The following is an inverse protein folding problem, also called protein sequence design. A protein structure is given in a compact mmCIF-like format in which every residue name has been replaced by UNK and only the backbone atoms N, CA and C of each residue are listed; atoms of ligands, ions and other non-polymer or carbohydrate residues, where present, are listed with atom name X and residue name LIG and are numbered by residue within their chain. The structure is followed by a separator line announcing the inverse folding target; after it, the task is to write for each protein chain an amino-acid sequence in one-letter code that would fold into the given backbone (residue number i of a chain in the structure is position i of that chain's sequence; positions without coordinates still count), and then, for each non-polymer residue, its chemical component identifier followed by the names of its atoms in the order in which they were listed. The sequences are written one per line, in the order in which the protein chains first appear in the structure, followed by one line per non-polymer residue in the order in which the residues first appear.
data_IF_982878013623
#
_entry.id   IF_982878013623
#
_cell.length_a   1.000
_cell.length_b   1.000
_cell.length_c   1.000
_cell.angle_alpha   90.00
_cell.angle_beta   90.00
_cell.angle_gamma   90.00
#
_symmetry.space_group_name_H-M   'P 1'
#
loop_
_entity.id
_entity.type
_entity.pdbx_description
1 polymer ?
#
# COMPACT_ATOMS: atom_id res chain seq x y z
N UNK A 1 9.00 -18.32 27.00
CA UNK A 1 8.01 -18.66 26.31
C UNK A 1 7.26 -19.07 24.87
N UNK A 2 7.74 -17.95 24.20
CA UNK A 2 7.58 -18.26 22.67
C UNK A 2 8.57 -19.38 21.92
N UNK A 3 9.55 -19.91 22.25
CA UNK A 3 10.42 -20.28 21.91
C UNK A 3 10.20 -22.31 22.21
N UNK A 4 9.50 -22.08 23.46
CA UNK A 4 9.23 -23.12 23.93
C UNK A 4 8.07 -23.59 23.60
N UNK A 5 7.29 -23.13 22.90
CA UNK A 5 5.77 -23.46 22.27
C UNK A 5 6.31 -23.61 20.70
N UNK A 6 7.11 -23.08 20.08
CA UNK A 6 7.47 -22.92 18.56
C UNK A 6 8.94 -22.36 18.63
N UNK A 7 10.02 -23.06 18.39
CA UNK A 7 11.38 -22.76 18.46
C UNK A 7 11.56 -22.15 16.90
N UNK A 8 11.00 -22.51 16.23
CA UNK A 8 10.95 -21.63 14.76
C UNK A 8 10.12 -20.32 14.36
N UNK A 9 9.74 -20.14 15.72
CA UNK A 9 8.15 -19.00 16.12
C UNK A 9 9.36 -17.41 14.82
N UNK A 10 9.05 -16.54 13.86
CA UNK A 10 9.91 -15.79 13.48
C UNK A 10 9.45 -14.78 13.90
N UNK A 11 8.38 -14.27 14.82
CA UNK A 11 8.29 -13.17 15.85
C UNK A 11 9.39 -13.42 16.92
N UNK A 12 9.33 -14.54 17.10
CA UNK A 12 10.60 -14.44 18.70
C UNK A 12 11.58 -14.28 18.12
N UNK A 13 12.02 -14.68 17.11
CA UNK A 13 13.45 -14.19 16.41
C UNK A 13 13.29 -12.76 16.14
N UNK A 14 12.38 -12.19 15.72
CA UNK A 14 12.64 -10.87 15.52
C UNK A 14 13.06 -10.09 16.65
N UNK A 15 12.08 -10.38 18.32
CA UNK A 15 12.29 -9.63 19.64
C UNK A 15 13.51 -10.08 19.86
N UNK A 16 14.02 -11.39 19.59
CA UNK A 16 15.28 -11.39 19.92
C UNK A 16 16.66 -10.55 19.70
N UNK A 17 16.35 -10.69 18.09
CA UNK A 17 17.05 -9.17 17.24
C UNK A 17 16.99 -8.09 17.90
N UNK A 18 15.98 -7.67 18.39
CA UNK A 18 15.79 -6.54 18.96
C UNK A 18 16.14 -5.93 20.63
N UNK A 19 16.35 -7.40 21.07
CA UNK A 19 17.24 -7.58 22.45
C UNK A 19 18.79 -7.28 22.20
N UNK A 20 19.10 -8.41 21.01
CA UNK A 20 20.63 -8.09 20.98
C UNK A 20 20.87 -6.50 20.58
N UNK A 21 19.89 -5.71 19.90
CA UNK A 21 20.07 -4.33 19.83
C UNK A 21 20.12 -3.23 21.17
N UNK A 22 19.10 -3.54 21.71
CA UNK A 22 18.75 -2.69 22.96
C UNK A 22 19.52 -2.91 24.17
N UNK A 23 19.93 -4.04 24.52
CA UNK A 23 20.79 -4.58 25.36
C UNK A 23 21.91 -4.04 25.35
N UNK A 24 22.77 -3.20 26.15
CA UNK A 24 24.30 -2.38 25.55
C UNK A 24 24.78 -3.33 26.97
N UNK A 25 24.06 -3.07 28.39
CA UNK A 25 24.80 -3.49 29.72
C UNK A 25 25.15 -4.90 29.70
N UNK A 26 24.13 -6.08 29.53
CA UNK A 26 24.49 -7.45 29.58
C UNK A 26 23.73 -7.99 28.56
N UNK A 27 24.46 -8.66 27.99
CA UNK A 27 23.63 -9.68 26.48
C UNK A 27 24.16 -11.54 26.85
N UNK A 28 24.46 -11.44 27.95
CA UNK A 28 24.40 -13.03 28.28
C UNK A 28 23.22 -14.07 28.02
N UNK A 29 21.90 -13.07 28.45
CA UNK A 29 20.54 -13.67 28.44
C UNK A 29 20.43 -13.70 26.81
N UNK A 30 20.68 -12.82 26.32
CA UNK A 30 20.57 -13.43 24.61
C UNK A 30 21.35 -14.30 23.85
N UNK A 31 22.64 -14.21 24.22
CA UNK A 31 23.86 -15.23 23.90
C UNK A 31 23.68 -16.18 24.11
N UNK A 32 23.24 -16.48 25.45
CA UNK A 32 22.64 -17.88 25.93
C UNK A 32 21.62 -18.39 25.24
N UNK A 33 20.50 -17.88 25.27
CA UNK A 33 19.61 -18.24 24.21
C UNK A 33 19.87 -18.45 22.71
N UNK A 34 20.59 -17.70 22.37
CA UNK A 34 20.91 -18.32 20.60
C UNK A 34 21.81 -19.40 20.69
N UNK A 35 22.48 -19.44 21.39
CA UNK A 35 23.56 -20.85 22.02
C UNK A 35 22.83 -21.90 22.56
N UNK A 36 21.53 -21.74 23.31
CA UNK A 36 20.40 -23.41 23.17
C UNK A 36 19.55 -23.34 21.89
N UNK A 37 19.35 -22.16 21.00
CA UNK A 37 18.36 -22.46 19.74
C UNK A 37 19.53 -23.34 18.99
N UNK A 38 20.91 -22.55 18.96
CA UNK A 38 21.55 -23.58 17.83
C UNK A 38 22.07 -24.80 18.27
N UNK A 39 22.05 -24.52 19.13
CA UNK A 39 22.70 -25.99 19.67
C UNK A 39 21.64 -27.36 19.77
N UNK A 40 20.28 -26.81 19.51
CA UNK A 40 18.80 -27.64 19.94
C UNK A 40 18.52 -27.96 21.69
N UNK A 41 19.52 -27.73 22.19
CA UNK A 41 19.31 -27.88 23.84
C UNK A 41 17.69 -27.38 23.82
N UNK A 42 17.43 -27.74 25.36
CA UNK A 42 16.14 -27.65 26.01
C UNK A 42 16.10 -26.07 27.15
N UNK A 43 15.08 -25.30 26.46
CA UNK A 43 15.35 -23.75 26.78
C UNK A 43 14.53 -24.16 28.88
N UNK A 44 15.59 -23.58 29.62
CA UNK A 44 14.97 -23.54 30.94
C UNK A 44 14.25 -22.63 31.32
N UNK A 45 13.12 -23.05 31.73
CA UNK A 45 11.37 -21.89 32.40
C UNK A 45 12.79 -20.78 33.18
N UNK A 46 13.39 -21.33 33.59
CA UNK A 46 13.89 -20.80 35.23
C UNK A 46 15.11 -19.37 34.71
N UNK A 47 15.72 -19.66 33.67
CA UNK A 47 16.86 -18.85 33.09
C UNK A 47 16.49 -17.21 32.40
N UNK A 48 14.96 -16.95 32.61
CA UNK A 48 14.79 -15.83 31.41
C UNK A 48 14.10 -15.02 32.51
N UNK A 49 13.55 -15.60 33.68
CA UNK A 49 12.72 -14.34 34.53
C UNK A 49 11.39 -14.65 33.89
N UNK A 50 10.19 -13.81 34.30
CA UNK A 50 8.91 -14.34 34.71
C UNK A 50 8.19 -13.81 33.32
N UNK A 51 6.83 -14.94 32.55
CA UNK A 51 6.20 -14.50 31.31
C UNK A 51 5.75 -13.19 31.43
N UNK A 52 6.35 -12.30 30.25
CA UNK A 52 6.03 -10.75 30.06
C UNK A 52 4.59 -10.54 29.10
N UNK A 53 3.64 -9.98 29.62
CA UNK A 53 2.26 -10.18 28.82
C UNK A 53 3.02 -9.19 27.48
N UNK A 54 2.52 -9.50 26.64
CA UNK A 54 2.83 -9.24 25.05
C UNK A 54 2.19 -7.81 24.84
N UNK A 55 0.75 -7.58 25.45
CA UNK A 55 0.65 -6.10 25.41
C UNK A 55 0.83 -5.25 26.02
N UNK A 56 1.28 -5.15 27.11
CA UNK A 56 2.56 -4.55 28.04
C UNK A 56 3.35 -4.57 27.60
N UNK A 57 3.98 -5.60 26.77
CA UNK A 57 5.54 -4.96 26.61
C UNK A 57 5.20 -3.72 25.10
N UNK A 58 3.90 -4.47 24.33
CA UNK A 58 3.91 -3.32 23.28
C UNK A 58 3.94 -1.62 23.55
N UNK A 59 2.89 -1.72 24.39
CA UNK A 59 2.49 -0.41 25.26
C UNK A 59 3.88 0.12 25.60
N UNK A 60 4.86 -0.69 26.25
CA UNK A 60 6.25 -0.25 26.45
C UNK A 60 6.94 0.48 25.52
N UNK A 61 6.97 -0.03 24.28
CA UNK A 61 7.57 -0.06 22.63
C UNK A 61 6.98 1.58 22.33
N UNK A 62 5.42 1.35 22.18
CA UNK A 62 5.05 2.64 22.07
C UNK A 62 5.45 3.80 22.85
N UNK A 63 5.66 3.70 24.11
CA UNK A 63 5.87 5.17 25.32
C UNK A 63 7.67 4.96 25.22
N UNK A 64 8.57 4.46 24.66
CA UNK A 64 10.00 4.53 24.74
C UNK A 64 9.80 4.77 23.37
N UNK A 65 9.57 4.84 22.36
CA UNK A 65 10.15 5.02 20.57
C UNK A 65 9.86 6.52 20.77
N UNK A 66 9.12 7.31 21.67
CA UNK A 66 9.35 9.05 21.80
C UNK A 66 8.22 9.47 20.80
N UNK A 67 8.69 10.61 20.26
CA UNK A 67 8.12 11.57 19.39
C UNK A 67 8.94 12.02 18.30
N UNK A 68 10.27 11.66 18.66
CA UNK A 68 10.90 12.02 17.38
C UNK A 68 11.18 11.00 15.84
N UNK A 69 11.22 11.34 14.40
CA UNK A 69 10.71 10.63 13.94
C UNK A 69 12.47 10.18 13.68
N UNK A 70 12.82 8.41 13.54
CA UNK A 70 13.98 7.72 13.38
C UNK A 70 13.43 6.28 12.86
N UNK A 71 14.60 5.61 12.24
CA UNK A 71 14.42 4.71 11.76
C UNK A 71 14.07 3.43 13.38
N UNK A 72 14.60 4.01 13.91
CA UNK A 72 14.66 3.54 15.69
C UNK A 72 12.92 3.20 16.00
N UNK A 73 12.38 4.73 15.70
CA UNK A 73 11.41 4.83 16.57
C UNK A 73 10.19 4.12 15.57
N UNK A 74 10.84 3.95 14.37
CA UNK A 74 9.70 2.92 13.55
C UNK A 74 10.17 1.31 13.72
N UNK A 75 11.37 1.08 14.20
CA UNK A 75 11.64 -0.34 14.98
C UNK A 75 10.91 -0.27 15.88
N UNK A 76 10.77 0.49 16.71
CA UNK A 76 9.76 -0.11 18.33
C UNK A 76 8.19 -0.37 17.71
N UNK A 77 7.54 0.71 16.62
CA UNK A 77 6.18 0.55 16.21
C UNK A 77 6.39 -0.67 15.85
N UNK A 78 6.82 -1.02 14.61
CA UNK A 78 7.28 -2.31 14.01
C UNK A 78 7.27 -3.62 14.86
N UNK A 79 7.83 -3.43 16.13
CA UNK A 79 7.95 -4.42 17.22
C UNK A 79 6.50 -4.04 18.26
N UNK A 80 6.18 -3.44 18.26
CA UNK A 80 4.74 -3.38 19.21
C UNK A 80 3.67 -3.94 17.74
N UNK A 81 3.51 -3.66 16.70
CA UNK A 81 2.81 -4.59 15.55
C UNK A 81 2.48 -5.58 15.76
N UNK A 82 3.86 -6.11 15.87
CA UNK A 82 4.51 -7.23 15.74
C UNK A 82 3.59 -8.65 17.13
N UNK A 83 3.70 -7.55 18.85
CA UNK A 83 2.95 -7.95 19.82
C UNK A 83 1.52 -7.48 20.01
N UNK A 84 0.96 -6.88 19.27
CA UNK A 84 -0.22 -6.16 19.53
C UNK A 84 -0.51 -5.16 17.95
N UNK A 85 -1.21 -6.05 17.13
CA UNK A 85 -1.68 -5.69 15.95
C UNK A 85 -2.97 -5.60 15.79
N UNK A 86 -3.45 -4.79 16.59
CA UNK A 86 -4.84 -4.57 16.70
C UNK A 86 -4.90 -2.65 17.23
N UNK A 87 -3.55 -2.87 17.82
CA UNK A 87 -2.91 -1.13 18.57
C UNK A 87 -3.49 -0.12 17.33
N UNK A 88 -4.31 0.82 17.53
CA UNK A 88 -4.98 1.51 16.23
C UNK A 88 -3.63 2.83 16.06
N UNK A 89 -3.30 2.90 17.01
CA UNK A 89 -2.01 3.89 17.19
C UNK A 89 -0.65 3.52 16.56
N UNK A 90 -0.19 2.29 16.35
CA UNK A 90 0.73 1.76 16.05
C UNK A 90 0.01 1.43 14.47
N UNK A 91 -0.72 0.83 13.98
CA UNK A 91 -1.47 0.53 12.69
C UNK A 91 -1.00 2.13 11.84
N UNK A 92 -1.43 3.04 12.53
CA UNK A 92 -1.57 3.89 11.66
C UNK A 92 -0.28 5.37 11.39
N UNK A 93 0.76 4.87 12.25
CA UNK A 93 1.86 4.98 12.19
C UNK A 93 2.94 4.38 11.33
N UNK A 94 2.41 2.69 11.51
CA UNK A 94 3.11 2.53 10.40
C UNK A 94 2.64 2.91 8.77
N UNK A 95 1.25 2.82 8.93
CA UNK A 95 0.58 2.87 7.39
C UNK A 95 1.18 4.55 7.04
N UNK A 96 0.91 5.17 8.23
CA UNK A 96 1.84 6.94 7.77
C UNK A 96 2.46 6.68 7.31
N UNK A 97 3.92 5.89 7.55
CA UNK A 97 5.60 6.24 7.40
C UNK A 97 5.51 5.34 5.62
N UNK A 98 4.45 4.10 5.49
CA UNK A 98 4.87 3.47 4.50
C UNK A 98 4.29 4.42 3.09
N UNK A 99 3.59 5.66 3.30
CA UNK A 99 2.57 6.34 2.37
C UNK A 99 3.93 7.43 2.22
N UNK A 100 4.67 7.71 2.71
CA UNK A 100 5.47 8.52 2.96
C UNK A 100 6.83 8.05 2.34
N UNK A 101 6.55 6.78 1.95
CA UNK A 101 7.62 6.25 0.95
C UNK A 101 8.72 5.36 2.33
N UNK A 102 8.46 5.21 3.19
CA UNK A 102 9.83 4.72 4.01
C UNK A 102 9.39 3.08 3.70
N UNK A 103 10.18 2.58 4.14
CA UNK A 103 10.40 0.81 4.13
C UNK A 103 10.19 0.03 5.56
N UNK A 104 9.14 -0.47 6.11
CA UNK A 104 8.90 -0.66 7.60
C UNK A 104 8.73 -1.98 7.97
N UNK A 105 9.74 -2.86 6.80
CA UNK A 105 10.14 -4.12 7.15
C UNK A 105 11.25 -4.19 8.19
N UNK A 106 11.21 -4.80 9.06
CA UNK A 106 11.59 -5.33 10.23
C UNK A 106 13.07 -5.12 10.28
N UNK A 107 13.80 -5.98 9.79
CA UNK A 107 15.26 -6.02 9.19
C UNK A 107 15.63 -5.15 8.79
N UNK A 108 14.91 -4.00 7.75
CA UNK A 108 15.25 -3.23 6.97
C UNK A 108 15.32 -1.96 7.93
N UNK A 109 14.36 -1.80 8.98
CA UNK A 109 14.66 -0.83 9.83
C UNK A 109 15.60 -0.97 10.91
N UNK A 110 16.06 -2.51 11.56
CA UNK A 110 16.81 -3.03 12.55
C UNK A 110 18.62 -2.81 11.86
N UNK A 111 18.56 -2.80 10.65
CA UNK A 111 19.94 -2.79 9.56
C UNK A 111 19.80 -0.81 9.85
N UNK A 112 19.34 -0.29 9.73
CA UNK A 112 19.21 1.58 9.96
C UNK A 112 18.94 2.62 10.89
N UNK A 113 18.82 1.52 12.02
CA UNK A 113 17.81 2.13 13.27
C UNK A 113 18.98 3.43 13.48
N UNK A 114 20.31 3.34 13.51
CA UNK A 114 21.17 4.68 13.35
C UNK A 114 21.19 5.76 11.98
N UNK A 115 21.06 5.27 11.12
CA UNK A 115 20.40 6.54 10.16
C UNK A 115 19.11 7.08 10.11
N UNK A 116 19.53 8.65 9.67
CA UNK A 116 18.67 9.26 9.67
C UNK A 116 17.13 8.88 8.83
N UNK A 117 15.61 9.11 9.01
CA UNK A 117 15.01 9.22 8.37
C UNK A 117 15.02 10.20 6.85
N UNK A 118 15.02 9.92 5.60
CA UNK A 118 14.78 11.09 4.76
C UNK A 118 14.04 12.15 4.72
N UNK A 119 14.62 13.09 4.84
CA UNK A 119 14.13 14.45 4.95
C UNK A 119 12.43 14.92 3.90
N UNK A 120 12.22 14.02 2.93
CA UNK A 120 11.14 13.94 2.28
C UNK A 120 10.13 12.83 3.15
N UNK A 121 10.69 12.31 4.00
CA UNK A 121 9.40 11.62 4.80
C UNK A 121 9.09 12.31 6.20
N UNK A 122 9.62 13.04 6.73
CA UNK A 122 9.07 14.10 7.56
C UNK A 122 7.89 14.90 6.86
N UNK A 123 7.71 15.30 6.07
CA UNK A 123 6.23 15.64 5.58
C UNK A 123 5.37 14.91 4.95
N UNK A 124 4.24 15.13 4.96
CA UNK A 124 2.88 14.15 3.81
C UNK A 124 3.65 14.03 2.89
N UNK A 125 2.58 13.04 2.33
CA UNK A 125 3.33 12.95 0.67
C UNK A 125 2.62 14.00 -0.23
N UNK A 126 1.80 14.59 -0.13
CA UNK A 126 1.43 15.94 -0.82
C UNK A 126 1.03 16.66 0.05
N UNK A 127 0.83 18.38 -0.09
CA UNK A 127 0.06 19.03 0.56
C UNK A 127 -0.96 18.96 -0.36
N UNK A 128 -2.34 19.14 0.69
CA UNK A 128 -3.98 19.18 0.52
C UNK A 128 -3.74 20.56 -0.31
N UNK A 129 -4.91 20.55 -1.77
CA UNK A 129 -5.07 21.60 -2.15
C UNK A 129 -6.53 22.33 -1.15
N UNK A 130 -7.25 22.10 -0.82
CA UNK A 130 -8.43 22.58 0.38
C UNK A 130 -7.46 22.96 1.88
N UNK A 131 -8.01 24.30 2.47
CA UNK A 131 -7.74 24.56 3.53
C UNK A 131 -7.96 23.37 4.73
N UNK A 132 -6.51 23.25 5.43
CA UNK A 132 -6.81 21.88 6.75
C UNK A 132 -7.72 21.62 7.08
N UNK A 133 -8.90 22.75 7.42
CA UNK A 133 -10.13 22.33 8.24
C UNK A 133 -11.15 21.97 7.41
N UNK A 134 -11.08 22.11 6.28
CA UNK A 134 -12.50 21.67 4.94
C UNK A 134 -11.53 20.40 4.27
N UNK A 135 -10.27 20.22 4.26
CA UNK A 135 -10.35 18.69 3.75
C UNK A 135 -9.82 17.48 5.19
N UNK A 136 -9.64 17.99 6.02
CA UNK A 136 -10.08 17.42 7.67
C UNK A 136 -12.16 16.90 7.34
N UNK A 137 -12.95 17.48 7.57
CA UNK A 137 -13.89 17.29 7.75
C UNK A 137 -14.42 16.68 6.71
N UNK A 138 -14.09 17.11 5.35
CA UNK A 138 -14.68 16.06 3.79
C UNK A 138 -14.04 15.10 4.19
N UNK A 139 -13.11 14.14 4.46
CA UNK A 139 -12.31 13.22 5.24
C UNK A 139 -12.68 12.78 5.77
N UNK A 140 -13.23 12.83 7.01
CA UNK A 140 -13.78 12.58 8.20
C UNK A 140 -14.87 11.90 7.68
N UNK A 141 -15.93 12.87 6.33
CA UNK A 141 -17.42 12.31 6.44
C UNK A 141 -17.10 10.92 5.15
N UNK A 142 -15.99 11.13 4.63
CA UNK A 142 -15.57 10.22 3.21
C UNK A 142 -15.21 8.81 4.05
N UNK A 143 -14.51 8.80 5.39
CA UNK A 143 -13.91 7.80 5.67
C UNK A 143 -15.40 7.44 6.96
N UNK A 144 -16.21 7.84 7.32
CA UNK A 144 -17.28 7.49 8.19
C UNK A 144 -18.36 6.57 6.80
N UNK A 145 -18.41 7.16 5.38
CA UNK A 145 -18.92 6.52 4.49
C UNK A 145 -18.32 5.25 3.98
N UNK A 146 -16.93 5.60 3.96
CA UNK A 146 -15.73 3.96 3.37
C UNK A 146 -16.02 2.75 4.59
N UNK A 147 -16.53 3.83 5.65
CA UNK A 147 -16.37 2.27 7.12
C UNK A 147 -17.69 1.51 7.13
N UNK A 148 -19.04 1.86 6.17
CA UNK A 148 -19.94 1.96 6.61
C UNK A 148 -20.41 0.86 5.04
N UNK A 149 -19.71 1.31 3.98
CA UNK A 149 -19.45 0.52 2.72
C UNK A 149 -18.71 -0.38 2.93
N UNK A 150 -17.31 -0.58 3.55
CA UNK A 150 -16.79 -1.44 4.02
C UNK A 150 -17.29 -2.79 4.69
N UNK A 151 -17.64 -2.28 5.61
CA UNK A 151 -18.15 -3.32 6.43
C UNK A 151 -19.95 -4.17 5.81
N UNK A 152 -20.23 -3.44 4.59
CA UNK A 152 -21.11 -4.77 4.18
C UNK A 152 -20.52 -5.23 3.08
N UNK A 153 -19.46 -4.64 2.58
CA UNK A 153 -18.97 -5.30 1.80
C UNK A 153 -17.23 -4.96 1.66
N UNK A 154 -16.67 -5.81 1.98
CA UNK A 154 -14.87 -5.46 2.28
C UNK A 154 -14.14 -5.86 1.19
N UNK A 155 -14.83 -6.14 -0.37
CA UNK A 155 -14.69 -5.22 -1.73
C UNK A 155 -14.97 -4.64 -2.31
N UNK A 156 -16.01 -4.02 -1.32
CA UNK A 156 -16.43 -2.55 -1.79
C UNK A 156 -15.97 -1.40 -2.52
N UNK A 157 -15.92 -0.98 -4.08
CA UNK A 157 -14.87 -0.27 -4.88
C UNK A 157 -15.36 1.28 -4.58
N UNK A 158 -16.93 1.70 -4.19
CA UNK A 158 -17.63 2.78 -3.83
C UNK A 158 -16.38 2.69 -2.15
N UNK A 159 -16.67 2.24 -1.88
CA UNK A 159 -16.03 2.16 -0.12
C UNK A 159 -14.33 2.56 -0.49
N UNK A 160 -13.61 1.99 -1.55
CA UNK A 160 -11.98 2.01 -1.54
C UNK A 160 -12.11 3.75 -2.37
N UNK A 161 -12.99 3.50 -2.57
CA UNK A 161 -12.94 5.11 -3.59
C UNK A 161 -13.33 6.19 -2.60
N UNK A 162 -13.82 5.97 -1.50
CA UNK A 162 -14.36 6.85 -1.00
C UNK A 162 -13.07 7.53 0.04
N UNK A 163 -12.14 6.07 0.69
CA UNK A 163 -11.07 5.74 1.30
C UNK A 163 -10.35 6.81 0.39
N UNK A 164 -9.95 6.25 -1.01
CA UNK A 164 -8.95 7.31 -2.19
C UNK A 164 -9.43 8.77 -1.90
N UNK A 165 -10.61 9.04 -2.32
CA UNK A 165 -10.95 10.58 -2.41
C UNK A 165 -10.63 11.45 -0.42
N UNK A 166 -10.83 10.69 0.55
CA UNK A 166 -10.37 11.49 1.45
C UNK A 166 -9.11 11.38 2.22
N UNK A 167 -8.47 10.65 1.89
CA UNK A 167 -7.03 10.47 1.27
C UNK A 167 -5.97 11.73 0.46
N UNK A 168 -6.74 11.95 -0.43
CA UNK A 168 -6.72 12.88 -1.68
C UNK A 168 -6.48 14.25 -0.97
N UNK A 169 -7.96 14.49 -0.26
CA UNK A 169 -8.01 15.92 0.62
C UNK A 169 -7.28 16.12 1.94
N UNK A 170 -7.14 15.12 2.55
CA UNK A 170 -6.26 14.92 4.24
C UNK A 170 -5.78 13.70 3.75
N UNK A 171 -4.31 13.94 3.41
CA UNK A 171 -3.17 12.02 3.66
C UNK A 171 -3.13 12.27 4.87
N UNK A 172 -3.26 13.27 6.07
CA UNK A 172 -2.44 12.19 7.32
C UNK A 172 -3.89 11.87 8.53
N UNK A 173 -5.59 12.11 7.32
CA UNK A 173 -6.63 11.59 8.30
C UNK A 173 -6.18 10.25 9.03
N UNK A 174 -6.39 10.29 10.37
CA UNK A 174 -6.09 9.10 11.08
C UNK A 174 -7.54 7.92 10.52
N UNK A 175 -8.59 8.28 10.95
CA UNK A 175 -9.36 7.28 10.24
C UNK A 175 -9.44 6.62 9.19
N UNK A 176 -9.08 7.14 8.11
CA UNK A 176 -8.41 6.72 6.59
C UNK A 176 -7.31 5.39 6.97
N UNK A 177 -6.19 6.22 7.47
CA UNK A 177 -4.81 5.65 7.67
C UNK A 177 -4.89 4.57 8.44
N UNK A 178 -6.10 4.29 9.18
CA UNK A 178 -6.64 3.03 10.02
C UNK A 178 -7.33 2.12 9.25
N UNK A 179 -8.69 2.66 8.23
CA UNK A 179 -9.30 1.98 7.75
C UNK A 179 -8.63 1.20 6.64
N UNK A 180 -7.43 1.84 5.51
CA UNK A 180 -6.46 1.27 4.74
C UNK A 180 -5.77 -0.03 5.15
N UNK A 181 -5.40 -0.06 6.64
CA UNK A 181 -4.10 -0.63 6.97
C UNK A 181 -5.78 -1.77 7.57
N UNK A 182 -6.91 -1.81 8.16
CA UNK A 182 -7.51 -2.61 8.36
C UNK A 182 -7.77 -3.57 7.31
N UNK A 183 -8.32 -2.90 5.45
CA UNK A 183 -8.25 -3.35 4.56
C UNK A 183 -7.03 -4.35 3.81
N UNK A 184 -6.16 -3.87 4.70
CA UNK A 184 -4.73 -4.89 4.26
C UNK A 184 -5.03 -5.66 5.37
N UNK A 185 -5.63 -6.19 6.06
CA UNK A 185 -5.78 -7.62 6.92
C UNK A 185 -6.93 -8.03 7.21
N UNK A 186 -6.90 -9.87 6.74
CA UNK A 186 -7.86 -10.21 7.11
C UNK A 186 -8.99 -10.10 8.39
N UNK A 187 -9.39 -9.05 9.00
CA UNK A 187 -9.72 -8.98 10.20
C UNK A 187 -11.30 -7.99 9.88
N UNK A 188 -12.08 -8.72 10.35
CA UNK A 188 -13.65 -8.03 10.37
C UNK A 188 -13.38 -7.07 11.58
N UNK A 189 -13.74 -5.37 11.36
CA UNK A 189 -13.84 -4.09 12.06
C UNK A 189 -15.31 -4.55 13.23
N UNK A 190 -14.99 -4.10 14.41
CA UNK A 190 -16.25 -4.05 15.09
C UNK A 190 -17.44 -3.12 14.80
N UNK A 191 -18.61 -3.39 14.93
CA UNK A 191 -19.85 -2.39 14.23
C UNK A 191 -19.74 -0.98 14.77
N UNK A 192 -19.55 -0.34 13.61
CA UNK A 192 -20.09 1.27 13.62
C UNK A 192 -21.59 1.44 13.58
N UNK A 193 -22.12 2.84 14.35
CA UNK A 193 -23.25 2.92 14.33
C UNK A 193 -23.88 3.42 13.70
N UNK A 194 -24.97 3.11 12.64
CA UNK A 194 -25.97 3.12 11.59
C UNK A 194 -26.66 5.17 11.48
N UNK A 195 -25.65 5.60 11.52
CA UNK A 195 -26.50 7.15 11.15
C UNK A 195 -25.93 7.44 9.70
N UNK A 196 -26.76 7.88 9.04
CA UNK A 196 -26.91 7.18 7.53
C UNK A 196 -25.69 8.78 6.96
N UNK A 197 -24.74 8.67 7.18
CA UNK A 197 -23.25 9.90 6.49
C UNK A 197 -23.33 10.22 4.68
N UNK A 198 -24.32 9.52 4.11
CA UNK A 198 -24.21 9.99 2.94
C UNK A 198 -24.85 11.41 2.88
N UNK A 199 -26.21 12.13 3.25
CA UNK A 199 -26.60 13.30 2.95
C UNK A 199 -25.65 14.08 3.32
N UNK A 200 -24.87 14.12 4.76
CA UNK A 200 -24.09 14.99 5.09
C UNK A 200 -22.39 15.59 4.15
N UNK A 201 -22.39 13.81 3.56
CA UNK A 201 -20.81 13.67 3.00
C UNK A 201 -21.56 14.87 0.92
N UNK A 202 -22.39 14.06 0.77
CA UNK A 202 -22.78 14.47 -0.88
C UNK A 202 -22.75 16.40 -0.71
N UNK A 203 -23.57 16.97 0.33
CA UNK A 203 -23.72 18.07 0.72
C UNK A 203 -22.34 18.78 0.89
N UNK A 204 -21.27 18.78 1.61
CA UNK A 204 -20.18 18.77 1.45
C UNK A 204 -18.79 18.92 0.55
N UNK A 205 -18.92 17.66 -0.25
CA UNK A 205 -19.03 17.82 -1.59
C UNK A 205 -19.31 18.69 -2.77
N UNK A 206 -20.40 18.83 -2.81
CA UNK A 206 -21.64 20.15 -3.65
C UNK A 206 -21.02 21.56 -2.97
N UNK A 207 -21.16 21.62 -1.66
CA UNK A 207 -20.55 23.23 -1.03
C UNK A 207 -19.12 23.20 -1.71
N UNK A 208 -17.72 22.35 -1.70
CA UNK A 208 -16.78 22.49 -2.13
C UNK A 208 -16.61 22.93 -3.80
N UNK A 209 -17.01 22.20 -4.50
CA UNK A 209 -17.15 21.65 -5.91
C UNK A 209 -17.80 23.54 -6.66
N UNK A 210 -18.31 24.53 -6.40
CA UNK A 210 -18.59 25.46 -6.29
C UNK A 210 -17.94 26.32 -6.33
N UNK A 211 -16.95 26.21 -4.92
CA UNK A 211 -15.84 27.57 -4.68
C UNK A 211 -14.79 28.02 -6.06
N UNK A 212 -14.89 29.07 -6.04
CA UNK A 212 -13.70 29.30 -6.68
C UNK A 212 -12.43 29.21 -6.29
N UNK A 213 -11.41 29.37 -7.33
CA UNK A 213 -10.29 29.06 -6.39
C UNK A 213 -9.59 27.44 -6.66
N UNK A 214 -10.62 26.22 -6.79
CA UNK A 214 -10.38 25.11 -6.63
C UNK A 214 -9.71 25.01 -8.51
N UNK A 215 -8.58 24.01 -8.34
CA UNK A 215 -8.06 23.31 -9.45
C UNK A 215 -9.44 22.30 -10.23
N UNK A 216 -8.96 22.48 -11.42
CA UNK A 216 -10.07 21.85 -12.25
C UNK A 216 -9.72 20.16 -12.09
N UNK A 217 -8.65 19.61 -11.88
CA UNK A 217 -8.37 18.55 -11.16
C UNK A 217 -9.38 18.00 -9.83
N UNK A 218 -9.45 19.20 -8.96
CA UNK A 218 -9.99 18.80 -8.00
C UNK A 218 -11.62 19.02 -7.78
N UNK A 219 -12.14 19.57 -8.85
CA UNK A 219 -13.31 19.78 -9.20
C UNK A 219 -13.84 18.19 -9.76
N UNK A 220 -13.07 17.73 -10.70
CA UNK A 220 -13.52 16.87 -11.63
C UNK A 220 -13.26 15.81 -10.45
N UNK A 221 -12.66 15.64 -9.19
CA UNK A 221 -12.81 14.65 -8.12
C UNK A 221 -13.78 14.71 -7.42
N UNK A 222 -14.07 15.44 -7.16
CA UNK A 222 -15.32 16.10 -6.47
C UNK A 222 -16.73 16.18 -7.01
N UNK A 223 -16.67 15.85 -7.96
CA UNK A 223 -17.85 15.51 -8.98
C UNK A 223 -18.12 14.33 -9.68
N UNK A 224 -17.28 13.63 -9.54
CA UNK A 224 -16.67 12.10 -9.65
C UNK A 224 -16.81 11.38 -8.60
N UNK A 225 -16.63 11.59 -7.42
CA UNK A 225 -16.99 10.91 -5.92
C UNK A 225 -18.46 11.60 -5.77
N UNK A 226 -19.29 12.50 -6.40
CA UNK A 226 -20.39 12.48 -6.08
C UNK A 226 -21.52 11.63 -7.38
N UNK A 227 -21.18 11.23 -8.63
CA UNK A 227 -21.39 10.50 -9.43
C UNK A 227 -21.55 8.97 -9.04
N UNK A 228 -20.42 8.81 -8.15
CA UNK A 228 -19.88 7.48 -7.41
C UNK A 228 -20.99 7.33 -6.69
N UNK A 229 -21.78 8.16 -5.82
CA UNK A 229 -22.62 8.40 -4.38
C UNK A 229 -23.94 8.25 -4.76
N UNK A 230 -24.24 9.09 -5.61
CA UNK A 230 -25.40 9.48 -6.17
C UNK A 230 -25.06 9.61 -8.11
N UNK A 231 -25.29 8.41 -8.49
CA UNK A 231 -25.05 7.95 -10.26
C UNK A 231 -26.32 9.18 -11.15
N UNK A 232 -27.32 9.25 -10.71
CA UNK A 232 -28.34 10.26 -11.17
C UNK A 232 -28.40 12.08 -10.85
N UNK A 233 -26.77 12.29 -10.84
CA UNK A 233 -26.86 13.54 -9.84
C UNK A 233 -26.89 14.73 -11.39
N UNK A 234 -27.70 14.96 -11.95
CA UNK A 234 -27.98 16.02 -13.12
C UNK A 234 -26.67 16.83 -13.19
N UNK A 235 -26.15 17.62 -12.19
CA UNK A 235 -24.84 18.33 -12.27
C UNK A 235 -23.92 17.97 -12.08
N UNK A 236 -23.51 17.02 -11.47
CA UNK A 236 -22.11 16.15 -11.82
C UNK A 236 -22.32 15.37 -13.24
N UNK A 237 -23.08 15.41 -13.92
CA UNK A 237 -22.95 14.14 -14.95
C UNK A 237 -22.89 15.32 -16.14
N UNK A 238 -23.54 16.09 -15.43
CA UNK A 238 -22.95 17.09 -17.28
C UNK A 238 -21.71 18.06 -16.97
N UNK A 239 -21.47 18.01 -15.87
CA UNK A 239 -19.78 18.58 -15.38
C UNK A 239 -18.86 17.58 -16.46
N UNK A 240 -18.83 16.12 -15.68
CA UNK A 240 -18.14 15.56 -16.31
C UNK A 240 -18.43 15.63 -17.89
N UNK A 241 -19.22 15.46 -17.75
CA UNK A 241 -19.58 15.17 -19.80
C UNK A 241 -19.23 16.16 -20.47
N UNK A 242 -19.23 17.29 -20.06
CA UNK A 242 -18.39 18.94 -20.93
C UNK A 242 -17.23 18.30 -20.47
N UNK A 243 -16.16 18.16 -19.67
CA UNK A 243 -14.98 17.25 -19.39
C UNK A 243 -14.44 15.97 -20.40
N UNK A 244 -15.40 15.12 -20.62
CA UNK A 244 -14.73 14.35 -21.73
C UNK A 244 -15.34 14.78 -23.14
N UNK A 245 -15.86 15.82 -23.55
CA UNK A 245 -15.91 16.03 -24.50
C UNK A 245 -14.56 16.87 -24.87
N UNK A 246 -14.00 17.69 -23.67
CA UNK A 246 -12.66 18.00 -24.16
C UNK A 246 -11.22 17.20 -24.09
N UNK A 247 -11.76 15.42 -24.17
CA UNK A 247 -10.82 14.64 -24.09
C UNK A 247 -10.11 14.01 -22.68
N UNK A 248 -10.96 14.33 -21.88
CA UNK A 248 -10.68 14.66 -20.35
C UNK A 248 -11.11 12.86 -19.80
N UNK A 249 -10.25 12.05 -19.47
CA UNK A 249 -10.60 10.85 -18.34
C UNK A 249 -11.66 11.10 -17.54
N UNK A 250 -13.02 10.57 -17.45
CA UNK A 250 -13.56 10.79 -16.51
C UNK A 250 -13.98 9.49 -15.56
N UNK A 251 -13.82 8.77 -15.38
CA UNK A 251 -13.75 7.22 -14.35
C UNK A 251 -12.79 8.00 -13.07
N UNK A 252 -13.18 7.61 -11.98
CA UNK A 252 -12.68 7.92 -10.84
C UNK A 252 -11.05 7.36 -10.56
N UNK A 253 -11.15 6.16 -10.95
CA UNK A 253 -9.61 6.26 -11.07
C UNK A 253 -8.50 6.95 -11.85
N UNK A 254 -8.76 7.49 -13.04
CA UNK A 254 -8.38 8.37 -13.39
C UNK A 254 -8.37 9.60 -12.92
N UNK A 255 -9.18 10.16 -12.82
CA UNK A 255 -9.05 11.52 -11.57
C UNK A 255 -8.74 11.51 -11.09
N UNK A 256 -9.09 10.42 -10.16
CA UNK A 256 -8.16 10.33 -9.01
C UNK A 256 -6.25 10.03 -8.69
N UNK A 257 -6.20 9.24 -10.22
CA UNK A 257 -4.56 9.43 -10.12
C UNK A 257 -3.75 10.96 -10.50
N UNK A 258 -4.72 11.47 -11.68
CA UNK A 258 -4.12 12.64 -12.35
C UNK A 258 -4.38 13.77 -11.10
N UNK A 259 -5.05 13.74 -10.02
CA UNK A 259 -5.35 14.70 -8.87
C UNK A 259 -3.95 14.51 -8.18
N UNK A 260 -3.83 13.09 -7.96
CA UNK A 260 -3.03 12.90 -6.78
C UNK A 260 -0.99 13.31 -7.51
N UNK A 261 -1.01 12.78 -8.41
CA UNK A 261 0.38 13.49 -9.27
C UNK A 261 0.53 14.58 -9.69
N UNK A 262 -0.75 16.01 -9.66
CA UNK A 262 -0.45 16.88 -9.50
C UNK A 262 -0.24 17.76 -8.35
N UNK A 263 -0.68 16.72 -6.92
CA UNK A 263 -0.56 17.55 -5.91
C UNK A 263 0.91 16.87 -5.27
N UNK A 264 1.07 15.83 -6.45
CA UNK A 264 2.62 15.41 -5.68
C UNK A 264 3.94 16.30 -6.45
N UNK A 265 3.54 17.05 -7.53
CA UNK A 265 4.41 17.91 -8.03
C UNK A 265 4.42 19.07 -7.58
N UNK A 266 3.20 19.69 -7.05
CA UNK A 266 3.45 20.83 -6.04
C UNK A 266 4.19 20.83 -5.06
N UNK A 267 4.75 19.53 -4.61
CA UNK A 267 5.15 19.09 -3.34
C UNK A 267 6.55 19.68 -4.04
N UNK A 268 7.46 19.28 -4.81
CA UNK A 268 8.52 19.82 -5.12
C UNK A 268 8.60 20.96 -6.41
N UNK A 269 9.22 22.05 -6.32
CA UNK A 269 9.19 23.24 -6.64
C UNK A 269 10.49 23.24 -7.68
N UNK A 270 11.20 22.33 -7.29
CA UNK A 270 12.47 22.29 -8.61
C UNK A 270 12.89 21.37 -9.13
N UNK A 271 12.27 20.30 -9.63
CA UNK A 271 13.43 19.68 -11.00
C UNK A 271 12.65 19.25 -12.05
N UNK A 272 13.72 19.74 -12.59
CA UNK A 272 13.31 19.83 -14.02
C UNK A 272 12.60 18.73 -15.12
N UNK A 273 11.67 18.91 -15.69
CA UNK A 273 10.22 18.11 -16.14
C UNK A 273 11.26 16.97 -16.99
N UNK A 274 11.48 15.47 -16.25
CA UNK A 274 11.38 14.63 -16.49
C UNK A 274 10.23 13.83 -17.20
N UNK A 275 9.73 14.61 -18.50
CA UNK A 275 8.57 14.46 -18.77
C UNK A 275 7.95 12.87 -19.80
N UNK A 276 9.61 12.29 -19.83
CA UNK A 276 9.71 11.40 -20.47
C UNK A 276 9.31 9.90 -19.51
N UNK A 277 9.54 9.92 -18.12
CA UNK A 277 9.64 9.08 -16.83
C UNK A 277 8.54 9.33 -16.86
N UNK A 278 7.41 10.36 -16.80
CA UNK A 278 5.66 10.30 -16.48
C UNK A 278 5.38 9.64 -17.16
N UNK A 279 5.39 9.70 -18.39
CA UNK A 279 4.39 8.50 -19.59
C UNK A 279 4.75 6.95 -19.06
N UNK A 280 5.86 6.97 -18.90
CA UNK A 280 6.48 5.15 -18.57
C UNK A 280 5.68 4.82 -17.77
N UNK A 281 5.80 5.00 -16.59
CA UNK A 281 5.01 4.68 -15.23
C UNK A 281 3.40 4.90 -15.41
N UNK A 282 2.96 5.60 -16.11
CA UNK A 282 1.32 5.94 -16.62
C UNK A 282 1.30 4.23 -17.21
N UNK A 283 1.74 4.33 -18.26
CA UNK A 283 2.14 3.17 -19.35
C UNK A 283 1.86 1.95 -18.44
N UNK A 284 2.95 1.58 -17.96
CA UNK A 284 3.05 0.69 -16.79
C UNK A 284 1.82 -0.07 -16.12
N UNK A 285 0.97 1.23 -15.44
CA UNK A 285 -0.33 0.57 -14.78
C UNK A 285 -0.82 0.11 -15.68
N UNK A 286 -1.04 0.98 -16.49
CA UNK A 286 -2.56 0.36 -17.70
C UNK A 286 -2.07 -0.96 -18.47
N UNK A 287 -1.19 -1.03 -19.14
CA UNK A 287 -0.16 -2.41 -18.91
C UNK A 287 -0.59 -3.39 -17.81
N UNK A 288 -0.42 -3.46 -16.51
CA UNK A 288 -0.81 -4.34 -15.79
C UNK A 288 -2.05 -4.25 -15.28
N UNK A 289 -3.02 -3.32 -15.57
CA UNK A 289 -4.15 -3.55 -15.38
C UNK A 289 -4.69 -4.63 -16.67
N UNK A 290 -4.46 -4.26 -18.31
CA UNK A 290 -4.73 -5.48 -18.91
C UNK A 290 -4.36 -6.53 -18.70
N UNK A 291 -3.09 -7.19 -18.15
CA UNK A 291 -2.00 -8.03 -17.84
C UNK A 291 -3.12 -9.09 -16.89
N UNK A 292 -3.22 -8.13 -15.99
CA UNK A 292 -4.12 -8.57 -15.01
C UNK A 292 -5.65 -9.33 -15.16
N UNK A 293 -6.50 -8.68 -16.29
CA UNK A 293 -7.77 -8.64 -16.63
C UNK A 293 -8.18 -9.89 -17.54
N UNK A 294 -7.29 -10.61 -17.64
CA UNK A 294 -7.27 -12.15 -17.88
C UNK A 294 -6.18 -13.03 -18.26
N UNK A 295 -6.28 -13.95 -18.58
CA UNK A 295 -5.50 -15.18 -19.39
C UNK A 295 -4.98 -14.89 -20.21
N UNK A 296 -3.37 -15.18 -20.53
CA UNK A 296 -2.29 -14.56 -21.85
C UNK A 296 -1.98 -15.83 -22.39
N UNK A 297 -1.67 -15.86 -23.28
CA UNK A 297 -0.96 -16.94 -24.11
C UNK A 297 0.53 -16.15 -24.19
N UNK A 298 1.58 -16.61 -24.06
CA UNK A 298 2.94 -16.40 -24.01
C UNK A 298 3.74 -17.57 -25.01
N UNK A 299 4.44 -17.10 -25.82
CA UNK A 299 5.13 -18.08 -26.41
C UNK A 299 6.32 -17.95 -25.94
N UNK A 300 7.37 -19.05 -25.61
CA UNK A 300 8.66 -18.84 -25.95
C UNK A 300 9.62 -18.60 -27.29
N UNK A 301 10.21 -17.79 -27.31
CA UNK A 301 10.56 -17.69 -28.78
C UNK A 301 11.79 -18.61 -29.46
N UNK A 302 12.69 -19.24 -28.58
CA UNK A 302 13.50 -20.44 -28.61
C UNK A 302 13.54 -21.79 -28.69
N UNK A 303 12.35 -22.04 -27.38
CA UNK A 303 11.54 -23.34 -27.65
C UNK A 303 10.49 -23.24 -28.37
N UNK A 304 9.50 -22.60 -28.86
CA UNK A 304 8.39 -22.18 -29.28
C UNK A 304 7.21 -22.88 -28.20
N UNK A 305 7.70 -22.88 -27.21
CA UNK A 305 6.45 -23.51 -26.32
C UNK A 305 5.22 -22.29 -26.29
N UNK A 306 4.55 -22.67 -25.74
CA UNK A 306 3.36 -22.23 -25.13
C UNK A 306 2.72 -22.25 -23.99
N UNK A 307 2.25 -21.24 -22.97
CA UNK A 307 1.98 -21.01 -22.23
C UNK A 307 0.74 -20.29 -21.77
N UNK A 308 -0.40 -20.96 -20.91
CA UNK A 308 -1.83 -19.94 -20.43
C UNK A 308 -0.92 -19.42 -19.09
N UNK A 309 -0.80 -18.29 -19.31
CA UNK A 309 -0.43 -17.52 -18.01
C UNK A 309 -1.12 -16.47 -17.25
N UNK A 310 -1.48 -16.80 -15.90
CA UNK A 310 -2.85 -15.79 -15.39
C UNK A 310 -1.89 -15.27 -14.72
N UNK A 311 -2.17 -14.01 -14.42
CA UNK A 311 -1.44 -13.03 -13.56
C UNK A 311 -2.20 -12.31 -12.59
N UNK A 312 -1.72 -12.53 -11.27
CA UNK A 312 -1.95 -11.51 -9.97
C UNK A 312 -1.35 -10.55 -9.20
N UNK A 313 -1.82 -9.20 -9.56
CA UNK A 313 -0.91 -8.39 -8.41
C UNK A 313 -1.14 -8.57 -6.72
N UNK A 314 0.34 -8.60 -6.23
CA UNK A 314 0.78 -8.99 -4.87
C UNK A 314 0.23 -7.47 -4.49
N UNK A 315 1.16 -6.28 -4.78
CA UNK A 315 1.11 -5.01 -4.64
C UNK A 315 -0.62 -4.65 -4.50
N UNK A 316 -0.73 -4.36 -3.14
CA UNK A 316 -1.97 -3.20 -3.04
C UNK A 316 -1.70 -1.95 -3.38
N UNK A 317 -1.16 -0.96 -3.61
CA UNK A 317 -0.62 -0.15 -4.73
C UNK A 317 -1.30 -0.67 -5.89
N UNK A 318 -2.21 0.62 -6.68
CA UNK A 318 -2.20 0.57 -8.42
C UNK A 318 -0.83 1.07 -9.15
N UNK A 319 0.22 1.64 -8.12
CA UNK A 319 1.53 2.22 -8.93
C UNK A 319 2.97 1.08 -8.85
N UNK A 320 2.05 0.19 -8.18
CA UNK A 320 3.44 -1.28 -8.17
C UNK A 320 2.94 -1.67 -8.89
N UNK A 321 3.03 -2.21 -10.09
CA UNK A 321 2.96 -2.95 -11.82
C UNK A 321 3.51 -4.54 -11.27
N UNK A 322 3.33 -5.16 -10.39
CA UNK A 322 4.23 -6.39 -9.60
C UNK A 322 3.11 -7.38 -9.13
N UNK A 323 3.42 -8.38 -9.11
CA UNK A 323 2.81 -9.98 -8.60
C UNK A 323 3.28 -11.06 -8.93
N UNK A 324 2.48 -11.98 -8.90
CA UNK A 324 2.82 -13.44 -9.11
C UNK A 324 1.87 -14.11 -10.21
N UNK A 325 2.56 -14.30 -11.23
CA UNK A 325 2.41 -15.73 -12.08
C UNK A 325 1.47 -16.83 -11.96
N UNK A 326 0.94 -17.45 -12.70
CA UNK A 326 0.57 -19.43 -12.33
C UNK A 326 0.27 -19.43 -14.17
N UNK A 327 1.68 -20.35 -14.97
CA UNK A 327 1.18 -20.86 -16.15
C UNK A 327 0.81 -22.10 -16.24
N UNK A 328 0.31 -22.45 -17.27
CA UNK A 328 -0.40 -23.95 -17.59
C UNK A 328 0.40 -24.33 -18.96
N UNK A 329 1.05 -25.74 -19.19
CA UNK A 329 1.62 -25.44 -20.07
C UNK A 329 1.38 -27.73 -20.44
N UNK A 330 0.31 -27.80 -21.24
CA UNK A 330 -0.53 -29.08 -21.21
C UNK A 330 -0.99 -29.50 -19.78
N UNK A 331 -0.38 -30.64 -19.12
CA UNK A 331 -0.84 -31.11 -18.20
C UNK A 331 -0.18 -30.23 -17.01
N UNK A 332 0.86 -29.72 -17.11
CA UNK A 332 2.00 -29.02 -15.97
C UNK A 332 1.12 -27.44 -15.65
N UNK A 333 1.11 -27.52 -14.38
CA UNK A 333 1.16 -26.15 -13.63
C UNK A 333 2.63 -25.55 -13.30
N UNK A 334 3.11 -24.57 -13.08
CA UNK A 334 4.37 -23.93 -12.95
C UNK A 334 3.65 -22.34 -12.00
N UNK A 335 3.91 -22.04 -11.04
CA UNK A 335 4.05 -20.73 -10.36
C UNK A 335 5.48 -20.25 -10.31
N UNK A 336 5.54 -18.81 -10.51
CA UNK A 336 6.54 -18.23 -10.71
C UNK A 336 6.23 -16.72 -9.19
N UNK A 337 6.95 -16.75 -8.96
CA UNK A 337 7.03 -15.78 -7.59
C UNK A 337 6.90 -14.54 -7.79
N UNK A 338 7.13 -13.79 -9.01
CA UNK A 338 7.50 -12.33 -8.84
C UNK A 338 6.98 -12.07 -10.69
N UNK A 339 5.87 -11.29 -10.72
CA UNK A 339 6.44 -10.31 -11.69
C UNK A 339 6.81 -8.90 -12.12
N UNK A 340 6.65 -7.89 -12.84
CA UNK A 340 6.83 -6.54 -13.01
C UNK A 340 7.03 -5.91 -14.21
N UNK A 341 5.88 -4.96 -14.30
CA UNK A 341 6.35 -4.19 -15.64
C UNK A 341 6.98 -2.82 -15.14
N UNK A 342 8.43 -2.59 -16.31
CA UNK A 342 9.06 -1.24 -16.31
C UNK A 342 9.36 -1.09 -17.21
N UNK A 343 9.33 -0.44 -17.78
CA UNK A 343 9.49 0.88 -18.91
C UNK A 343 8.49 0.16 -20.48
N UNK A 344 7.62 -0.54 -20.06
CA UNK A 344 6.30 -1.34 -20.81
C UNK A 344 6.98 -2.44 -21.18
N UNK A 345 7.82 -3.11 -20.26
CA UNK A 345 8.42 -4.43 -20.61
C UNK A 345 7.65 -5.15 -19.41
N UNK A 346 6.82 -6.52 -19.57
CA UNK A 346 6.61 -7.44 -18.33
C UNK A 346 7.96 -8.34 -18.35
N UNK A 347 8.62 -8.14 -16.79
CA UNK A 347 9.74 -9.37 -16.45
C UNK A 347 8.74 -9.76 -15.49
N UNK A 348 9.12 -11.32 -15.63
CA UNK A 348 8.84 -12.44 -14.80
C UNK A 348 9.84 -13.06 -14.56
N UNK A 349 10.01 -13.34 -13.37
CA UNK A 349 11.01 -13.49 -11.70
C UNK A 349 12.48 -13.25 -12.95
N UNK A 350 12.35 -11.86 -13.29
CA UNK A 350 13.78 -11.71 -13.37
C UNK A 350 14.25 -11.37 -14.29
N UNK A 351 14.24 -12.93 -15.25
CA UNK A 351 14.69 -13.02 -16.54
C UNK A 351 14.01 -13.19 -17.72
N UNK A 352 12.71 -13.60 -17.55
CA UNK A 352 11.62 -13.80 -19.01
C UNK A 352 11.17 -12.35 -19.16
N UNK A 353 11.14 -11.92 -20.14
CA UNK A 353 10.88 -10.64 -20.67
C UNK A 353 10.41 -10.25 -22.20
N UNK A 354 8.76 -9.36 -21.74
CA UNK A 354 7.91 -9.51 -23.39
C UNK A 354 7.47 -8.05 -23.31
N UNK A 355 7.08 -7.56 -24.59
CA UNK A 355 7.05 -6.16 -24.55
C UNK A 355 5.43 -6.37 -25.03
N UNK A 356 4.18 -5.45 -24.86
CA UNK A 356 3.12 -5.42 -25.42
C UNK A 356 2.98 -4.94 -26.82
N UNK A 357 2.35 -5.48 -27.83
CA UNK A 357 2.03 -5.24 -29.23
C UNK A 357 1.12 -4.84 -29.48
N UNK A 358 0.69 -3.26 -29.28
CA UNK A 358 -0.63 -3.36 -29.48
C UNK A 358 -1.34 -3.59 -30.44
N UNK A 359 -0.86 -3.33 -31.96
CA UNK A 359 -1.63 -3.83 -33.03
C UNK A 359 -2.18 -5.47 -32.98
N UNK A 360 -1.39 -5.79 -32.72
CA UNK A 360 -1.70 -7.50 -32.68
C UNK A 360 -2.47 -7.86 -30.99
N UNK A 361 -2.57 -6.68 -30.06
CA UNK A 361 -3.35 -6.97 -29.05
C UNK A 361 -2.33 -8.41 -28.02
N UNK A 362 -1.06 -8.64 -28.37
CA UNK A 362 0.06 -9.42 -27.31
C UNK A 362 0.86 -9.41 -27.07
N UNK A 363 1.73 -10.23 -26.16
CA UNK A 363 2.68 -10.14 -25.20
C UNK A 363 3.48 -10.73 -26.37
N UNK A 364 4.61 -10.32 -26.68
CA UNK A 364 5.84 -10.64 -27.53
C UNK A 364 7.02 -10.76 -26.56
N UNK A 365 7.59 -12.33 -26.72
CA UNK A 365 9.02 -11.67 -25.81
C UNK A 365 9.95 -11.00 -26.50
N UNK A 366 10.46 -10.11 -25.99
CA UNK A 366 11.59 -9.01 -25.99
C UNK A 366 13.07 -9.87 -25.69
N UNK A 367 13.80 -9.33 -26.39
CA UNK A 367 15.18 -9.80 -27.15
C UNK A 367 16.04 -9.81 -25.18
N UNK A 368 16.26 -11.20 -24.67
CA UNK A 368 16.54 -11.05 -23.29
C UNK A 368 17.74 -12.39 -23.34
N UNK A 369 18.59 -12.09 -22.92
CA UNK A 369 19.52 -13.29 -22.85
C UNK A 369 19.16 -14.53 -22.73
N UNK A 370 20.03 -15.99 -23.53
CA UNK A 370 19.63 -17.18 -23.88
C UNK A 370 19.50 -18.22 -22.89
N UNK A 371 19.14 -17.97 -21.51
CA UNK A 371 18.93 -18.74 -20.15
C UNK A 371 17.42 -18.14 -19.92
N UNK A 372 16.17 -17.98 -20.58
CA UNK A 372 14.70 -18.01 -20.07
C UNK A 372 14.54 -19.40 -19.48
N UNK A 373 15.19 -20.15 -18.65
CA UNK A 373 15.04 -21.68 -18.44
C UNK A 373 13.46 -21.02 -17.53
N UNK A 374 12.63 -21.69 -18.04
CA UNK A 374 10.96 -22.31 -17.57
C UNK A 374 11.38 -23.49 -17.01
N UNK A 375 11.81 -23.47 -15.32
CA UNK A 375 11.71 -24.97 -14.84
C UNK A 375 10.38 -25.44 -14.97
#
# INVERSE_FOLDING_TARGET
MRFNKNRADPKAFQLLRLSDLLCTLSRDKVFYLKGLLESGANIPDKAFGPATNEGDLAKHFVKFAGSRPSHFQLLLFSSAYLLDPNSKRVTIAIQRAKRRGLNTDFEYLLRNVNQPIPTFALTPPYFPELPAKEGKTLASLAAEYATEKLYENRESLLGKRMVALGLLVDPENEELLYLMSILGMDKRSESVSHTSIKIPLLRKLAEISIRKGNSTLLNNLLHASMIEIEPDRFASIVFLQKMKERGIKIDFESIALEYEQFLKKKRTPDRPSSSTVQKGELLDADLSNLLTAKRWTLTELHTKQTWFVSFRRTSKSIFKPEGKCQGVRGNNLHTWNSWKIKNSILIIDGYARYAYDRNSKVWKQASGKKDSFFH
#
